data_IF_615504212016
#
_entry.id   IF_615504212016
#
_cell.length_a   1.000
_cell.length_b   1.000
_cell.length_c   1.000
_cell.angle_alpha   90.00
_cell.angle_beta   90.00
_cell.angle_gamma   90.00
#
_symmetry.space_group_name_H-M   'P 1'
#
loop_
_entity.id
_entity.type
_entity.pdbx_description
1 polymer ?
#
# COMPACT_ATOMS: atom_id res chain seq x y z
N UNK A 1 28.59 -20.76 -10.49
CA UNK A 1 27.74 -20.19 -11.40
C UNK A 1 26.80 -19.18 -10.94
N UNK A 2 26.70 -17.70 -11.64
CA UNK A 2 25.53 -16.74 -11.39
C UNK A 2 25.81 -16.04 -10.37
N UNK A 3 26.72 -14.84 -10.75
CA UNK A 3 26.36 -13.79 -10.18
C UNK A 3 24.69 -12.68 -10.76
N UNK A 4 24.29 -12.25 -9.95
CA UNK A 4 23.39 -11.46 -10.00
C UNK A 4 23.34 -10.27 -10.24
N UNK A 5 23.63 -9.87 -11.52
CA UNK A 5 23.89 -9.11 -12.08
C UNK A 5 22.60 -7.31 -11.43
N UNK A 6 23.29 -6.48 -10.45
CA UNK A 6 22.24 -5.62 -9.38
C UNK A 6 22.21 -4.38 -10.57
N UNK A 7 20.91 -4.14 -10.78
CA UNK A 7 20.43 -2.53 -11.49
C UNK A 7 21.69 -1.93 -10.70
N UNK A 8 21.56 -0.46 -11.56
CA UNK A 8 21.85 0.33 -11.47
C UNK A 8 21.10 1.05 -10.42
N UNK A 9 21.81 1.47 -9.19
CA UNK A 9 21.05 2.78 -8.19
C UNK A 9 20.64 3.81 -8.43
N UNK A 10 20.83 4.08 -9.70
CA UNK A 10 20.52 5.81 -9.96
C UNK A 10 19.33 5.36 -11.01
N UNK A 11 18.67 4.57 -11.41
CA UNK A 11 18.00 4.33 -11.99
C UNK A 11 16.75 4.96 -12.02
N UNK A 12 16.52 5.73 -12.44
CA UNK A 12 15.49 6.60 -13.02
C UNK A 12 13.91 5.99 -12.95
N UNK A 13 13.80 4.51 -12.60
CA UNK A 13 12.58 3.96 -13.18
C UNK A 13 11.51 5.02 -12.32
N UNK A 14 10.61 5.30 -13.55
CA UNK A 14 8.95 5.85 -13.31
C UNK A 14 8.54 4.80 -12.73
N UNK A 15 8.38 5.02 -11.22
CA UNK A 15 7.44 4.48 -10.30
C UNK A 15 5.85 5.02 -11.35
N UNK A 16 5.16 4.08 -11.74
CA UNK A 16 3.99 4.10 -12.26
C UNK A 16 3.27 5.26 -11.20
N UNK A 17 2.18 5.94 -11.60
CA UNK A 17 1.70 7.19 -10.93
C UNK A 17 0.85 6.16 -9.47
N UNK A 18 0.65 5.16 -9.79
CA UNK A 18 0.16 4.25 -8.62
C UNK A 18 0.66 2.89 -8.41
N UNK A 19 0.71 2.43 -7.64
CA UNK A 19 1.51 1.14 -7.05
C UNK A 19 0.50 0.29 -7.52
N UNK A 20 -0.61 0.50 -7.84
CA UNK A 20 -1.77 -0.68 -8.15
C UNK A 20 -1.49 -0.66 -9.96
N UNK A 21 -1.01 0.27 -10.55
CA UNK A 21 -0.42 -0.07 -12.11
C UNK A 21 0.51 -0.90 -12.34
N UNK A 22 1.28 -0.87 -11.33
CA UNK A 22 2.30 -2.36 -11.43
C UNK A 22 1.88 -3.38 -10.83
N UNK A 23 0.95 -3.60 -10.20
CA UNK A 23 0.27 -5.36 -9.77
C UNK A 23 -0.68 -5.29 -11.14
N UNK A 24 -0.45 -6.14 -11.66
CA UNK A 24 -1.68 -6.31 -12.77
C UNK A 24 -2.91 -7.41 -11.82
N UNK A 25 -4.15 -6.86 -12.70
CA UNK A 25 -5.37 -7.20 -12.10
C UNK A 25 -5.38 -9.47 -11.95
N UNK A 26 -4.41 -9.97 -12.54
CA UNK A 26 -4.37 -11.52 -11.92
C UNK A 26 -3.08 -12.19 -11.36
N UNK A 27 -2.41 -10.64 -10.71
CA UNK A 27 -1.99 -10.95 -9.56
C UNK A 27 -2.39 -11.71 -8.18
N UNK A 28 -1.56 -12.98 -8.14
CA UNK A 28 -1.93 -13.20 -6.54
C UNK A 28 -2.15 -12.41 -5.66
N UNK A 29 -0.86 -11.65 -5.58
CA UNK A 29 -1.23 -10.64 -4.45
C UNK A 29 -2.60 -10.23 -4.32
N UNK A 30 -3.15 -9.77 -5.36
CA UNK A 30 -4.61 -9.28 -4.99
C UNK A 30 -5.85 -10.13 -3.99
N UNK A 31 -5.43 -11.54 -3.80
CA UNK A 31 -6.06 -12.04 -2.53
C UNK A 31 -5.95 -11.39 -1.25
N UNK A 32 -4.67 -10.45 -1.12
CA UNK A 32 -4.79 -10.13 0.21
C UNK A 32 -6.12 -9.63 0.52
N UNK A 33 -6.23 -8.32 -0.33
CA UNK A 33 -6.91 -7.38 -0.26
C UNK A 33 -8.97 -8.28 -0.19
N UNK A 34 -8.53 -9.19 -0.77
CA UNK A 34 -10.21 -9.87 -0.84
C UNK A 34 -10.20 -10.58 0.22
N UNK A 35 -8.83 -11.37 1.31
CA UNK A 35 -8.53 -11.60 2.56
C UNK A 35 -9.29 -10.49 3.36
N UNK A 36 -8.61 -9.39 3.66
CA UNK A 36 -8.80 -8.67 4.49
C UNK A 36 -10.18 -7.67 4.25
N UNK A 37 -11.03 -7.55 3.38
CA UNK A 37 -12.31 -7.46 3.11
C UNK A 37 -12.92 -7.92 3.68
N UNK A 38 -12.89 -9.66 4.02
CA UNK A 38 -13.63 -10.42 4.95
C UNK A 38 -13.28 -10.30 6.34
N UNK A 39 -12.29 -9.97 7.10
CA UNK A 39 -12.19 -9.84 8.15
C UNK A 39 -12.51 -9.03 9.03
N UNK A 40 -13.12 -9.28 10.36
CA UNK A 40 -13.53 -7.91 10.99
C UNK A 40 -12.28 -7.66 11.59
N UNK A 41 -11.91 -6.48 11.54
CA UNK A 41 -10.58 -5.76 12.29
C UNK A 41 -10.76 -5.21 13.46
N UNK A 42 -11.76 -5.12 13.73
CA UNK A 42 -12.67 -4.01 14.96
C UNK A 42 -12.66 -5.42 15.83
N UNK A 43 -13.05 -6.60 15.61
CA UNK A 43 -13.33 -7.69 16.48
C UNK A 43 -11.97 -8.06 16.50
N UNK A 44 -10.87 -8.08 16.08
CA UNK A 44 -9.28 -8.47 16.04
C UNK A 44 -8.86 -7.28 16.74
N UNK A 45 -9.05 -6.13 17.52
CA UNK A 45 -8.55 -5.45 17.84
C UNK A 45 -7.35 -4.26 17.46
N UNK A 46 -7.53 -4.30 16.40
CA UNK A 46 -6.92 -3.36 15.20
C UNK A 46 -7.47 -2.19 15.48
N UNK A 47 -6.97 -1.14 16.71
CA UNK A 47 -7.84 0.04 16.83
C UNK A 47 -7.64 1.38 15.80
N UNK A 48 -6.55 0.94 14.97
CA UNK A 48 -5.71 1.68 14.21
C UNK A 48 -6.69 1.75 12.76
N UNK A 49 -7.24 0.16 12.36
CA UNK A 49 -8.19 -0.01 10.89
C UNK A 49 -9.38 0.78 10.64
N UNK A 50 -9.96 1.32 11.29
CA UNK A 50 -11.23 1.94 11.51
C UNK A 50 -10.74 3.56 11.58
N UNK A 51 -11.00 4.68 11.32
CA UNK A 51 -10.77 5.93 10.72
C UNK A 51 -11.81 6.68 12.26
N UNK A 52 -11.37 6.85 13.26
CA UNK A 52 -12.10 7.67 14.19
C UNK A 52 -12.73 8.85 13.98
N UNK A 53 -13.88 8.99 13.52
CA UNK A 53 -14.38 10.13 13.60
C UNK A 53 -13.75 11.49 13.55
N UNK A 54 -12.94 11.98 14.96
CA UNK A 54 -12.01 12.98 15.65
C UNK A 54 -10.84 13.20 13.89
N UNK A 55 -10.64 12.95 13.46
CA UNK A 55 -10.00 12.66 12.37
C UNK A 55 -10.15 12.56 10.71
N UNK A 56 -11.19 12.26 10.59
CA UNK A 56 -12.12 12.43 9.40
C UNK A 56 -11.54 13.97 8.89
N UNK A 57 -12.14 14.68 9.75
CA UNK A 57 -12.22 15.81 9.34
C UNK A 57 -10.72 16.89 9.39
N UNK A 58 -9.94 16.19 9.55
CA UNK A 58 -8.50 17.00 9.75
C UNK A 58 -7.73 16.62 8.74
N UNK A 59 -7.15 17.67 7.47
CA UNK A 59 -6.59 17.20 6.27
C UNK A 59 -5.24 16.67 7.08
N UNK A 60 -4.96 15.33 6.31
CA UNK A 60 -3.76 14.60 6.53
C UNK A 60 -2.49 14.97 5.33
N UNK A 61 -2.99 16.57 4.45
CA UNK A 61 -1.66 16.97 3.52
C UNK A 61 -0.90 17.59 5.19
N UNK A 62 0.69 17.44 4.60
CA UNK A 62 1.57 18.10 5.21
C UNK A 62 1.63 19.43 5.21
N UNK A 63 1.24 20.50 6.23
CA UNK A 63 1.41 21.88 6.43
C UNK A 63 2.51 22.61 5.39
N UNK A 64 3.13 22.40 4.30
CA UNK A 64 3.87 23.25 3.57
C UNK A 64 3.93 24.10 4.32
N UNK A 65 4.76 24.73 5.31
CA UNK A 65 5.46 25.67 5.90
C UNK A 65 5.65 26.93 4.93
#
# INVERSE_FOLDING_TARGET
>A
MGYIKGEDRNQIILFPESIDEYVSDNNSIRIIDEYINQLDLESLHFNRAVIPPLWADRPITPKIC
#
